data_IF_998960888634
#
_entry.id   IF_998960888634
#
_cell.length_a   1.000
_cell.length_b   1.000
_cell.length_c   1.000
_cell.angle_alpha   90.00
_cell.angle_beta   90.00
_cell.angle_gamma   90.00
#
_symmetry.space_group_name_H-M   'P 1'
#
loop_
_entity.id
_entity.type
_entity.pdbx_description
1 polymer ?
#
# COMPACT_ATOMS: atom_id res chain seq x y z
N UNK A 1 -32.61 22.76 -3.31
CA UNK A 1 -31.03 22.69 -3.18
C UNK A 1 -30.69 22.53 -4.57
N UNK A 2 -29.67 22.69 -5.02
CA UNK A 2 -28.60 21.57 -6.53
C UNK A 2 -28.70 20.94 -6.19
N UNK A 3 -28.85 19.92 -6.98
CA UNK A 3 -28.66 18.39 -6.69
C UNK A 3 -27.10 18.73 -7.27
N UNK A 4 -26.27 18.34 -6.29
CA UNK A 4 -24.67 18.39 -6.60
C UNK A 4 -24.23 16.91 -7.31
N UNK A 5 -24.84 15.43 -7.01
CA UNK A 5 -24.47 14.70 -7.62
C UNK A 5 -24.71 14.58 -9.24
N UNK A 6 -26.33 15.15 -9.72
CA UNK A 6 -26.40 15.57 -10.79
C UNK A 6 -25.31 16.13 -11.91
N UNK A 7 -24.97 17.31 -11.21
CA UNK A 7 -23.96 18.63 -11.59
C UNK A 7 -22.82 18.07 -11.60
N UNK A 8 -22.05 17.25 -10.84
CA UNK A 8 -20.93 16.71 -10.93
C UNK A 8 -20.65 15.48 -11.50
N UNK A 9 -21.83 15.07 -12.50
CA UNK A 9 -21.82 13.84 -13.53
C UNK A 9 -22.02 14.94 -15.04
N UNK A 10 -22.60 15.48 -14.82
CA UNK A 10 -22.69 17.02 -15.80
C UNK A 10 -21.13 17.45 -16.26
N UNK A 11 -20.68 18.28 -15.43
CA UNK A 11 -19.26 18.53 -15.46
C UNK A 11 -18.26 17.42 -15.89
N UNK A 12 -18.44 16.10 -15.64
CA UNK A 12 -17.46 15.15 -16.06
C UNK A 12 -17.85 14.82 -17.13
N UNK A 13 -19.39 14.76 -17.54
CA UNK A 13 -19.74 14.77 -19.02
C UNK A 13 -19.06 15.60 -20.01
N UNK A 14 -19.23 17.24 -19.66
CA UNK A 14 -18.38 18.11 -20.27
C UNK A 14 -17.26 18.15 -20.05
N UNK A 15 -16.35 17.25 -19.39
CA UNK A 15 -14.44 17.39 -19.36
C UNK A 15 -14.78 16.66 -20.20
N UNK A 16 -14.89 15.40 -20.97
CA UNK A 16 -15.12 14.19 -21.14
C UNK A 16 -15.03 14.64 -22.86
N UNK A 17 -16.27 15.33 -23.15
CA UNK A 17 -16.74 15.66 -24.31
C UNK A 17 -15.61 16.68 -24.94
N UNK A 18 -15.48 17.27 -24.03
CA UNK A 18 -14.40 18.67 -24.78
C UNK A 18 -12.77 18.64 -25.01
N UNK A 19 -12.50 16.91 -23.85
CA UNK A 19 -10.48 17.16 -23.77
C UNK A 19 -10.51 17.67 -22.86
N UNK A 20 -10.65 18.44 -21.86
CA UNK A 20 -10.54 19.42 -21.08
C UNK A 20 -8.75 19.13 -20.46
N UNK A 21 -8.72 18.04 -19.60
CA UNK A 21 -7.45 17.57 -19.61
C UNK A 21 -6.50 17.23 -20.55
N UNK A 22 -6.48 16.74 -21.65
CA UNK A 22 -5.78 16.67 -22.73
C UNK A 22 -5.19 18.16 -23.34
N UNK A 23 -6.49 18.94 -23.52
CA UNK A 23 -6.18 20.69 -23.64
C UNK A 23 -5.06 21.18 -22.31
N UNK A 24 -5.50 20.64 -21.15
CA UNK A 24 -4.54 21.58 -19.97
C UNK A 24 -3.34 20.93 -20.56
N UNK A 25 -3.08 19.35 -20.74
CA UNK A 25 -1.54 19.00 -20.96
C UNK A 25 -1.06 19.45 -21.79
N UNK A 26 -1.73 19.75 -22.83
CA UNK A 26 -1.18 20.10 -24.26
C UNK A 26 -0.48 21.42 -24.00
N UNK A 27 -1.48 22.42 -23.20
CA UNK A 27 -0.80 23.79 -23.16
C UNK A 27 0.50 23.96 -22.17
N UNK A 28 0.31 23.42 -21.24
CA UNK A 28 1.72 22.78 -20.34
C UNK A 28 2.93 22.06 -20.54
N UNK A 29 2.67 21.52 -21.76
CA UNK A 29 3.99 21.16 -22.56
C UNK A 29 5.32 21.35 -22.88
N UNK A 30 5.04 22.82 -22.94
CA UNK A 30 6.18 23.38 -23.27
C UNK A 30 6.32 24.79 -22.91
N UNK A 31 5.59 24.92 -22.16
CA UNK A 31 6.04 26.28 -20.55
C UNK A 31 7.25 26.01 -19.86
N UNK A 32 8.04 24.91 -20.22
CA UNK A 32 9.40 25.12 -19.16
C UNK A 32 9.42 25.33 -17.71
N UNK A 33 8.01 24.96 -17.27
CA UNK A 33 7.78 24.69 -16.11
C UNK A 33 6.90 23.34 -15.74
N UNK A 34 7.74 22.18 -14.91
CA UNK A 34 7.41 21.31 -14.29
C UNK A 34 7.54 20.91 -12.77
N UNK A 35 5.98 20.12 -12.49
CA UNK A 35 5.77 19.69 -11.16
C UNK A 35 5.82 18.30 -11.21
N UNK A 36 6.81 17.89 -10.43
CA UNK A 36 6.96 16.30 -10.12
C UNK A 36 6.36 16.15 -9.32
N UNK A 37 5.48 14.52 -10.22
CA UNK A 37 4.93 13.85 -9.34
C UNK A 37 4.57 12.29 -9.57
N UNK A 38 4.52 11.54 -8.38
CA UNK A 38 4.83 10.54 -7.85
C UNK A 38 3.58 9.92 -7.38
N UNK A 39 2.88 9.23 -7.92
CA UNK A 39 1.77 8.50 -6.73
C UNK A 39 2.14 7.62 -6.11
N UNK A 40 2.11 7.60 -5.01
CA UNK A 40 1.90 6.56 -4.08
C UNK A 40 0.39 5.86 -4.20
N UNK A 41 1.02 4.12 -4.70
CA UNK A 41 0.22 3.18 -4.91
C UNK A 41 -0.86 2.86 -4.19
N UNK A 42 -1.98 2.91 -4.96
CA UNK A 42 -3.23 2.10 -3.74
C UNK A 42 -2.81 0.28 -4.09
N UNK A 43 -3.66 0.12 -2.60
CA UNK A 43 -3.33 -1.48 -2.80
C UNK A 43 -4.65 -2.03 -4.31
N UNK A 44 -4.46 -2.99 -4.85
CA UNK A 44 -5.86 -3.01 -5.44
C UNK A 44 -6.24 -5.00 -5.24
N UNK A 45 -6.61 -4.58 -3.83
CA UNK A 45 -7.62 -5.57 -3.37
C UNK A 45 -8.94 -5.56 -3.11
N UNK A 46 -8.92 -4.38 -2.48
CA UNK A 46 -10.92 -3.89 -2.42
C UNK A 46 -11.22 -2.61 -3.20
N UNK A 47 -12.56 -2.51 -2.95
CA UNK A 47 -12.91 -1.26 -3.23
C UNK A 47 -12.71 0.23 -2.60
N UNK A 48 -12.14 1.35 -2.98
CA UNK A 48 -11.75 2.51 -1.99
C UNK A 48 -12.95 2.82 -0.95
N UNK A 49 -11.82 2.95 0.06
CA UNK A 49 -12.28 3.24 1.48
C UNK A 49 -12.64 5.17 0.82
N UNK A 50 -12.78 5.74 2.03
CA UNK A 50 -13.55 6.94 1.91
C UNK A 50 -11.74 7.83 2.37
N UNK A 51 -10.98 7.35 3.07
CA UNK A 51 -9.45 7.35 3.01
C UNK A 51 -8.90 7.41 1.67
N UNK A 52 -9.05 6.19 0.74
CA UNK A 52 -8.60 6.54 -0.21
C UNK A 52 -9.16 7.37 -0.86
N UNK A 53 -10.38 8.08 -1.00
CA UNK A 53 -11.07 9.10 -2.09
C UNK A 53 -10.39 10.35 -1.58
N UNK A 54 -10.41 10.82 -0.04
CA UNK A 54 -9.67 11.77 0.32
C UNK A 54 -8.10 12.01 -0.01
N UNK A 55 -7.57 11.11 0.19
CA UNK A 55 -5.77 10.88 -0.44
C UNK A 55 -5.85 11.47 -2.11
N UNK A 56 -6.72 10.63 -2.67
CA UNK A 56 -6.92 10.96 -4.13
C UNK A 56 -7.16 12.42 -4.56
N UNK A 57 -8.16 12.71 -3.73
CA UNK A 57 -8.28 14.34 -3.96
C UNK A 57 -7.37 15.10 -3.32
N UNK A 58 -6.96 14.83 -2.31
CA UNK A 58 -6.07 15.77 -2.36
C UNK A 58 -4.31 16.05 -3.30
N UNK A 59 -4.51 14.85 -3.99
CA UNK A 59 -3.00 15.10 -4.72
C UNK A 59 -3.68 15.14 -6.16
N UNK A 60 -4.81 14.70 -6.65
CA UNK A 60 -5.42 15.87 -7.56
C UNK A 60 -5.67 17.36 -7.63
N UNK A 61 -5.76 18.28 -6.48
CA UNK A 61 -6.21 19.42 -6.19
C UNK A 61 -4.77 19.94 -6.26
N UNK A 62 -3.33 19.21 -5.58
CA UNK A 62 -2.17 19.74 -6.27
C UNK A 62 -1.75 19.68 -7.62
N UNK A 63 -2.23 18.78 -8.47
CA UNK A 63 -1.83 18.51 -9.95
C UNK A 63 -2.57 19.62 -10.59
N UNK A 64 -3.93 19.65 -10.25
CA UNK A 64 -4.61 20.71 -11.04
C UNK A 64 -3.94 22.33 -10.49
N UNK A 65 -4.01 22.83 -9.18
CA UNK A 65 -3.29 23.82 -8.80
C UNK A 65 -1.84 23.91 -9.54
N UNK A 66 -1.14 23.29 -9.88
CA UNK A 66 -0.13 23.60 -10.72
C UNK A 66 -0.04 23.29 -12.04
N UNK A 67 -1.19 22.61 -12.64
CA UNK A 67 -1.45 22.65 -14.28
C UNK A 67 -2.23 23.66 -13.75
N UNK A 68 -3.06 24.72 -13.43
CA UNK A 68 -3.27 25.97 -13.88
C UNK A 68 -2.58 27.27 -13.77
N UNK A 69 -1.33 26.93 -12.98
CA UNK A 69 -0.22 27.64 -13.16
C UNK A 69 0.93 27.30 -14.13
N UNK A 70 0.44 26.84 -15.17
CA UNK A 70 1.26 26.48 -16.34
C UNK A 70 2.26 25.16 -15.78
N UNK A 71 2.02 24.83 -14.91
CA UNK A 71 3.21 23.31 -15.26
C UNK A 71 2.95 22.14 -15.74
N UNK A 72 3.46 21.61 -16.37
CA UNK A 72 3.17 20.34 -16.92
C UNK A 72 3.85 19.52 -15.86
N UNK A 73 2.90 18.70 -15.77
CA UNK A 73 3.33 17.34 -14.75
C UNK A 73 3.03 15.81 -15.82
N UNK A 74 3.68 14.93 -14.70
CA UNK A 74 3.32 13.23 -15.35
C UNK A 74 2.38 12.77 -14.63
N UNK A 75 0.90 12.46 -15.17
CA UNK A 75 0.07 12.92 -14.57
C UNK A 75 0.13 10.74 -14.41
N UNK A 76 0.59 9.94 -13.92
CA UNK A 76 0.92 8.89 -13.64
C UNK A 76 0.22 8.15 -12.60
N UNK A 77 -0.81 7.44 -12.70
CA UNK A 77 -1.33 6.30 -11.43
C UNK A 77 -0.41 5.24 -11.21
N UNK A 78 -0.59 5.16 -9.97
CA UNK A 78 -0.03 3.71 -9.52
C UNK A 78 -0.74 2.62 -9.33
N UNK A 79 -1.03 1.21 -9.04
CA UNK A 79 -0.98 -0.14 -8.26
C UNK A 79 -0.49 -0.54 -7.20
N UNK A 80 -0.49 -0.34 -6.11
CA UNK A 80 0.54 -1.78 -5.27
C UNK A 80 -0.84 -3.29 -5.74
N UNK A 81 -0.05 -3.96 -6.18
CA UNK A 81 -0.42 -5.36 -7.00
C UNK A 81 0.34 -6.65 -6.28
N UNK A 82 1.05 -6.74 -4.82
CA UNK A 82 1.56 -7.62 -4.48
C UNK A 82 1.28 -7.45 -2.78
N UNK A 83 1.75 -8.60 -2.18
CA UNK A 83 1.94 -9.02 -0.61
C UNK A 83 0.60 -9.12 0.09
N UNK A 84 0.74 -9.17 1.57
CA UNK A 84 -0.21 -9.54 2.24
C UNK A 84 -1.69 -9.50 2.05
N UNK A 85 -2.01 -7.93 1.76
CA UNK A 85 -3.13 -7.20 1.37
C UNK A 85 -3.97 -8.28 0.54
N UNK A 86 -3.31 -8.75 -0.82
CA UNK A 86 -3.62 -9.15 -1.50
C UNK A 86 -4.09 -10.67 -1.24
N UNK A 87 -3.20 -11.40 -0.86
CA UNK A 87 -3.14 -12.63 -0.84
C UNK A 87 -4.24 -13.11 0.62
N UNK A 88 -3.97 -11.94 1.34
CA UNK A 88 -4.98 -12.64 2.52
C UNK A 88 -6.48 -12.20 2.02
N UNK A 89 -6.93 -11.41 0.95
CA UNK A 89 -8.01 -11.47 0.44
C UNK A 89 -8.31 -12.46 -0.49
N UNK A 90 -7.59 -12.95 -1.41
CA UNK A 90 -7.81 -14.35 -1.97
C UNK A 90 -8.02 -15.53 -0.63
N UNK A 91 -7.16 -16.01 0.04
CA UNK A 91 -7.44 -16.65 1.07
C UNK A 91 -8.81 -16.60 1.69
N UNK A 92 -9.67 -15.36 2.31
CA UNK A 92 -10.84 -15.59 2.88
C UNK A 92 -11.60 -15.76 1.23
N UNK A 93 -11.58 -15.37 0.31
CA UNK A 93 -12.38 -15.66 -1.28
C UNK A 93 -12.66 -17.25 -0.84
N UNK A 94 -11.32 -18.46 -1.02
CA UNK A 94 -11.05 -19.35 -1.18
C UNK A 94 -11.20 -20.07 -0.28
N UNK A 95 -11.80 -19.35 1.47
CA UNK A 95 -11.92 -20.22 2.66
C UNK A 95 -10.38 -20.77 3.06
N UNK A 96 -9.61 -20.35 2.30
CA UNK A 96 -7.89 -20.73 3.26
C UNK A 96 -7.53 -20.40 4.56
N UNK A 97 -7.23 -21.09 5.19
CA UNK A 97 -6.77 -20.28 6.69
C UNK A 97 -5.12 -21.00 7.40
N UNK A 98 -4.36 -21.53 6.38
CA UNK A 98 -3.14 -21.71 6.80
C UNK A 98 -2.00 -21.69 5.38
N UNK A 99 -1.29 -21.49 5.72
CA UNK A 99 -0.56 -21.52 4.14
C UNK A 99 -0.30 -23.22 3.33
N UNK A 100 -0.23 -24.46 4.45
CA UNK A 100 -0.23 -25.43 3.98
C UNK A 100 -1.48 -25.59 2.91
N UNK A 101 -2.87 -25.18 3.07
CA UNK A 101 -3.62 -25.27 2.62
C UNK A 101 -3.60 -24.53 0.90
N UNK A 102 -2.96 -23.53 0.99
CA UNK A 102 -2.55 -22.90 -0.24
C UNK A 102 -1.48 -23.56 -0.86
N UNK A 103 -0.70 -24.58 -0.11
CA UNK A 103 0.25 -25.12 -0.87
C UNK A 103 -0.59 -26.51 -1.64
N UNK A 104 -1.30 -26.87 -0.63
CA UNK A 104 -2.62 -28.26 -1.78
C UNK A 104 -3.16 -27.96 -2.38
N UNK A 105 -4.00 -26.24 -2.54
CA UNK A 105 -4.41 -25.76 -3.46
C UNK A 105 -3.90 -25.81 -4.64
N UNK A 106 -2.15 -25.43 -4.74
CA UNK A 106 -1.83 -25.11 -5.16
C UNK A 106 -1.06 -23.49 -5.75
N UNK A 107 0.21 -23.28 -5.53
CA UNK A 107 0.94 -22.28 -5.64
C UNK A 107 0.50 -21.26 -6.67
N UNK A 108 0.85 -21.63 -7.97
CA UNK A 108 0.38 -21.27 -9.43
C UNK A 108 -0.53 -20.83 -9.15
N UNK A 109 -2.14 -21.94 -9.07
CA UNK A 109 -3.61 -21.47 -9.49
C UNK A 109 -3.58 -20.27 -7.86
N UNK A 110 -3.34 -20.44 -6.84
CA UNK A 110 -3.27 -19.44 -5.64
C UNK A 110 -2.89 -17.48 -6.67
N UNK A 111 -1.59 -18.20 -6.99
CA UNK A 111 -1.39 -16.28 -7.63
C UNK A 111 -1.94 -15.95 -9.04
N UNK A 112 -2.53 -16.85 -9.64
CA UNK A 112 -3.28 -16.65 -10.62
C UNK A 112 -4.96 -15.26 -9.91
N UNK A 113 -5.39 -16.83 -8.98
CA UNK A 113 -6.42 -15.96 -8.35
C UNK A 113 -5.46 -14.45 -7.92
N UNK A 114 -4.81 -14.27 -7.53
CA UNK A 114 -4.35 -12.81 -6.66
C UNK A 114 -4.18 -12.18 -8.02
N UNK A 115 -4.11 -12.45 -9.34
CA UNK A 115 -3.37 -11.30 -10.20
C UNK A 115 -5.24 -11.29 -10.96
N UNK A 116 -5.82 -11.78 -10.64
CA UNK A 116 -7.91 -11.55 -11.06
C UNK A 116 -7.99 -10.77 -10.08
N UNK A 117 -7.93 -10.53 -8.48
CA UNK A 117 -8.24 -9.90 -7.69
C UNK A 117 -7.63 -8.47 -8.07
N UNK A 118 -6.38 -8.32 -8.13
CA UNK A 118 -5.79 -7.38 -8.58
C UNK A 118 -6.42 -6.78 -9.84
N UNK A 119 -6.64 -7.17 -10.93
CA UNK A 119 -7.20 -6.48 -12.45
C UNK A 119 -8.17 -6.02 -12.14
N UNK A 120 -9.36 -6.81 -10.93
CA UNK A 120 -10.62 -6.38 -10.63
C UNK A 120 -11.06 -5.16 -9.81
N UNK A 121 -9.91 -5.40 -9.32
CA UNK A 121 -10.03 -4.25 -7.91
C UNK A 121 -9.16 -2.77 -8.86
N UNK A 122 -8.19 -2.69 -9.67
CA UNK A 122 -7.98 -2.00 -10.10
C UNK A 122 -8.67 -1.12 -11.37
N UNK A 123 -9.16 -1.83 -11.88
CA UNK A 123 -10.30 -1.28 -12.61
C UNK A 123 -11.43 -0.84 -11.71
N UNK A 124 -11.92 -1.53 -10.87
CA UNK A 124 -12.77 -0.89 -9.79
C UNK A 124 -12.39 0.63 -9.43
N UNK A 125 -11.24 0.75 -8.96
CA UNK A 125 -10.76 1.72 -8.05
C UNK A 125 -10.61 2.80 -9.24
N UNK A 126 -10.12 2.50 -10.36
CA UNK A 126 -10.16 3.89 -11.41
C UNK A 126 -11.30 3.97 -11.73
N UNK A 127 -12.46 3.43 -12.19
CA UNK A 127 -13.90 3.81 -12.19
C UNK A 127 -14.50 4.88 -11.08
N UNK A 128 -13.71 4.68 -9.91
CA UNK A 128 -14.48 5.23 -8.86
C UNK A 128 -13.73 6.48 -8.91
N UNK A 129 -12.27 6.36 -9.22
CA UNK A 129 -11.13 8.07 -9.66
C UNK A 129 -11.83 8.44 -10.13
N UNK A 130 -12.33 8.10 -11.46
CA UNK A 130 -12.74 8.93 -12.90
C UNK A 130 -14.16 9.69 -12.15
N UNK A 131 -14.80 9.57 -11.18
CA UNK A 131 -15.58 9.35 -10.62
C UNK A 131 -15.88 10.65 -9.29
N UNK A 132 -14.55 10.53 -9.13
CA UNK A 132 -14.05 11.54 -7.82
C UNK A 132 -14.03 13.06 -9.10
N UNK A 133 -13.67 12.21 -10.24
CA UNK A 133 -12.69 14.02 -10.87
C UNK A 133 -11.54 14.17 -11.37
N UNK A 134 -11.09 13.20 -10.47
CA UNK A 134 -9.47 13.08 -10.78
C UNK A 134 -9.26 12.84 -11.87
N UNK A 135 -7.79 13.72 -12.14
CA UNK A 135 -7.48 13.61 -13.09
C UNK A 135 -5.98 12.90 -13.38
N UNK A 136 -5.89 11.66 -13.95
CA UNK A 136 -4.51 11.18 -14.45
C UNK A 136 -4.53 10.13 -16.11
N UNK A 137 -3.37 9.79 -16.36
CA UNK A 137 -2.94 8.90 -17.34
C UNK A 137 -3.58 7.53 -17.30
N UNK A 138 -5.02 7.34 -17.16
CA UNK A 138 -4.97 5.95 -16.45
C UNK A 138 -4.58 4.98 -17.58
N UNK A 139 -4.21 4.82 -18.30
CA UNK A 139 -3.77 4.08 -19.39
C UNK A 139 -1.90 4.07 -19.36
N UNK A 140 -1.52 4.91 -18.52
CA UNK A 140 -0.17 5.03 -17.75
C UNK A 140 0.04 4.47 -16.63
N UNK A 141 -0.63 3.73 -16.72
CA UNK A 141 -0.57 3.02 -14.66
C UNK A 141 0.50 2.22 -14.60
N UNK A 142 1.50 2.54 -13.84
CA UNK A 142 2.00 1.75 -13.22
C UNK A 142 1.55 0.40 -12.16
N UNK A 143 2.16 -0.85 -12.29
CA UNK A 143 1.81 -1.82 -11.11
C UNK A 143 3.05 -2.10 -10.85
N UNK A 144 3.03 -2.29 -9.33
CA UNK A 144 4.13 -2.74 -8.63
C UNK A 144 4.32 -4.35 -9.13
N UNK A 145 3.84 -5.10 -9.41
CA UNK A 145 4.51 -6.71 -10.15
C UNK A 145 4.77 -5.99 -11.42
N UNK A 146 4.70 -5.29 -12.41
CA UNK A 146 5.06 -5.50 -13.49
C UNK A 146 6.37 -5.53 -13.90
N UNK A 147 6.84 -6.11 -14.51
CA UNK A 147 8.35 -6.52 -14.95
C UNK A 147 9.08 -5.09 -14.87
N UNK A 148 8.43 -4.41 -15.65
CA UNK A 148 8.93 -3.09 -15.86
C UNK A 148 9.70 -2.58 -14.46
N UNK A 149 8.55 -2.75 -13.61
CA UNK A 149 8.85 -1.87 -12.13
C UNK A 149 10.11 -2.78 -11.22
N UNK A 150 9.47 -4.30 -11.51
CA UNK A 150 10.40 -5.23 -10.74
C UNK A 150 11.88 -5.23 -11.38
N UNK A 151 12.37 -4.87 -12.51
CA UNK A 151 13.66 -4.35 -12.94
C UNK A 151 14.43 -3.39 -12.50
N UNK A 152 13.43 -2.15 -12.73
CA UNK A 152 13.74 -0.52 -11.93
C UNK A 152 14.33 -0.73 -10.25
N UNK A 153 13.68 -2.13 -9.25
CA UNK A 153 13.57 -2.18 -7.75
C UNK A 153 14.85 -2.81 -8.26
N UNK A 154 15.18 -3.75 -8.87
CA UNK A 154 16.34 -4.62 -8.86
C UNK A 154 17.47 -3.92 -9.38
N UNK A 155 17.48 -2.79 -10.50
CA UNK A 155 18.41 -2.06 -10.68
C UNK A 155 18.77 -1.25 -9.78
N UNK A 156 17.86 -0.90 -8.82
CA UNK A 156 18.25 0.72 -7.51
C UNK A 156 18.64 -0.51 -6.50
N UNK A 157 18.44 -1.59 -5.98
CA UNK A 157 19.10 -2.31 -5.21
C UNK A 157 20.40 -2.60 -5.93
N UNK A 158 20.54 -2.75 -7.10
CA UNK A 158 22.29 -3.63 -7.65
C UNK A 158 22.65 -2.40 -7.21
N UNK A 159 22.66 -1.18 -7.45
CA UNK A 159 23.12 0.32 -7.28
C UNK A 159 23.53 0.46 -5.92
N UNK A 160 22.51 0.30 -4.89
CA UNK A 160 22.75 0.42 -3.54
C UNK A 160 24.02 -0.88 -2.95
N UNK A 161 23.95 -1.32 -3.52
CA UNK A 161 24.84 -2.96 -3.05
C UNK A 161 26.41 -2.60 -3.99
N UNK A 162 26.28 -2.11 -5.06
CA UNK A 162 27.67 -1.67 -5.23
C UNK A 162 28.18 -0.22 -4.84
N UNK A 163 27.16 0.56 -3.86
CA UNK A 163 28.13 1.63 -2.80
C UNK A 163 27.87 1.46 -1.50
N UNK A 164 27.95 0.08 -1.25
CA UNK A 164 27.66 -0.59 -0.08
C UNK A 164 26.49 -0.19 0.98
N UNK A 165 25.79 0.07 0.52
CA UNK A 165 24.85 0.99 1.12
C UNK A 165 23.77 -0.75 1.79
N UNK A 166 23.78 -1.73 1.15
CA UNK A 166 23.34 -2.61 1.80
C UNK A 166 24.07 -3.84 2.47
N UNK A 167 23.90 -3.91 3.76
CA UNK A 167 24.30 -4.78 4.50
C UNK A 167 23.67 -5.49 5.13
N UNK A 168 24.28 -7.14 5.92
CA UNK A 168 23.25 -8.28 6.28
C UNK A 168 23.47 -7.97 7.91
N UNK A 169 22.36 -7.86 8.14
CA UNK A 169 22.33 -7.82 10.12
C UNK A 169 21.19 -8.26 10.30
N UNK A 170 21.57 -8.86 11.55
CA UNK A 170 20.57 -9.49 12.49
C UNK A 170 19.74 -8.45 13.30
N UNK A 171 18.32 -8.59 12.59
CA UNK A 171 17.01 -7.63 13.52
C UNK A 171 16.04 -8.21 14.56
N UNK A 172 15.70 -7.82 15.58
CA UNK A 172 14.76 -8.42 16.15
C UNK A 172 13.19 -7.78 15.24
N UNK A 173 12.43 -8.95 14.76
CA UNK A 173 11.63 -8.40 13.89
C UNK A 173 10.15 -8.99 14.50
N UNK A 174 9.13 -8.93 14.97
CA UNK A 174 7.59 -9.41 14.81
C UNK A 174 7.33 -10.57 14.06
N UNK A 175 6.82 -11.59 14.32
CA UNK A 175 6.50 -12.73 13.40
C UNK A 175 5.26 -13.16 13.56
N UNK A 176 4.73 -13.13 12.27
CA UNK A 176 3.12 -13.61 12.40
C UNK A 176 3.01 -15.33 12.12
N UNK A 177 2.96 -16.28 13.11
CA UNK A 177 3.13 -17.19 12.94
C UNK A 177 1.85 -17.89 11.84
N UNK A 178 0.56 -17.56 11.93
CA UNK A 178 -0.60 -17.76 10.80
C UNK A 178 0.19 -17.87 9.68
N UNK A 179 0.80 -16.79 9.46
CA UNK A 179 1.21 -16.21 8.04
C UNK A 179 2.55 -16.76 7.23
N UNK A 180 3.20 -17.00 8.05
CA UNK A 180 4.92 -17.73 8.06
C UNK A 180 5.83 -16.65 7.71
N UNK A 181 5.48 -15.26 8.00
CA UNK A 181 6.81 -14.16 7.64
C UNK A 181 6.86 -12.78 8.76
N UNK A 182 7.56 -12.26 8.84
CA UNK A 182 7.60 -11.05 9.43
C UNK A 182 6.64 -9.76 9.13
N UNK A 183 6.11 -8.91 10.17
CA UNK A 183 5.41 -8.20 10.12
C UNK A 183 6.21 -6.34 10.30
N UNK A 184 5.29 -6.19 9.46
CA UNK A 184 6.11 -4.36 9.26
C UNK A 184 4.75 -3.43 10.80
N UNK A 185 5.67 -2.24 10.65
CA UNK A 185 5.11 -1.66 11.47
C UNK A 185 3.74 -0.98 11.08
N UNK A 186 3.41 -1.08 9.80
CA UNK A 186 2.25 -0.66 9.57
C UNK A 186 0.95 -1.61 9.68
N UNK A 187 1.50 -3.23 9.55
CA UNK A 187 0.37 -4.07 9.28
C UNK A 187 0.48 -4.30 10.99
N UNK A 188 1.30 -3.95 11.96
CA UNK A 188 1.07 -3.56 13.49
C UNK A 188 -0.21 -2.66 13.67
N UNK A 189 0.20 -1.53 13.06
CA UNK A 189 -0.69 -0.39 12.95
C UNK A 189 -2.38 -0.45 13.13
N UNK A 190 -2.73 -1.53 12.51
CA UNK A 190 -4.02 -2.34 11.92
C UNK A 190 -4.91 -2.14 13.36
N UNK A 191 -6.08 -1.67 13.03
CA UNK A 191 -6.97 -2.04 14.36
C UNK A 191 -7.48 -3.06 14.83
N UNK A 192 -7.46 -4.20 14.05
CA UNK A 192 -7.77 -5.70 14.15
C UNK A 192 -6.73 -6.13 14.30
N UNK A 193 -5.34 -5.93 14.34
CA UNK A 193 -4.46 -7.00 14.29
C UNK A 193 -3.93 -7.35 16.21
N UNK A 194 -4.51 -7.22 17.12
CA UNK A 194 -4.55 -7.39 18.24
C UNK A 194 -5.85 -7.69 18.95
N UNK A 195 -5.52 -8.79 19.39
CA UNK A 195 -6.86 -9.34 20.03
C UNK A 195 -6.27 -9.87 21.99
N UNK A 196 -7.23 -9.89 22.58
CA UNK A 196 -7.11 -9.73 23.84
C UNK A 196 -7.28 -11.60 24.37
N UNK A 197 -6.59 -11.84 24.89
CA UNK A 197 -6.31 -13.26 25.21
C UNK A 197 -5.95 -13.47 26.64
N UNK A 198 -6.27 -14.48 27.35
CA UNK A 198 -5.98 -14.81 28.87
C UNK A 198 -4.60 -15.41 28.61
N UNK A 199 -3.56 -15.37 29.53
CA UNK A 199 -2.35 -16.09 29.60
C UNK A 199 -2.08 -16.46 30.70
N UNK A 200 -1.66 -17.64 30.70
CA UNK A 200 -1.12 -18.10 31.92
C UNK A 200 0.18 -17.49 32.40
N UNK A 201 0.32 -16.54 33.67
CA UNK A 201 1.78 -16.21 33.37
C UNK A 201 2.61 -17.09 35.04
N UNK A 202 3.74 -17.13 34.50
CA UNK A 202 4.85 -18.02 35.96
C UNK A 202 5.72 -16.92 36.25
N UNK A 203 5.34 -16.27 37.57
CA UNK A 203 6.38 -15.79 38.18
C UNK A 203 7.41 -16.19 39.23
N UNK A 204 8.73 -16.83 38.84
CA UNK A 204 9.54 -17.42 39.64
C UNK A 204 10.13 -15.59 40.59
N UNK A 205 11.14 -16.31 41.56
CA UNK A 205 11.72 -15.34 42.61
C UNK A 205 13.08 -16.44 42.48
N UNK A 206 14.26 -15.60 41.88
CA UNK A 206 15.21 -16.49 42.24
C UNK A 206 16.24 -15.45 43.42
N UNK A 207 16.90 -16.44 44.18
CA UNK A 207 17.67 -15.55 45.28
C UNK A 207 19.49 -14.63 44.59
N UNK A 208 19.38 -13.47 44.47
CA UNK A 208 20.73 -12.36 44.51
C UNK A 208 21.63 -12.89 45.00
N UNK A 209 23.00 -13.70 44.36
CA UNK A 209 24.05 -14.24 44.93
C UNK A 209 25.08 -13.24 45.01
N UNK A 210 25.86 -12.19 45.81
CA UNK A 210 26.43 -10.74 45.73
C UNK A 210 26.02 -9.61 46.28
N UNK A 211 27.18 -9.36 47.34
CA UNK A 211 26.80 -7.98 47.43
C UNK A 211 26.87 -6.24 47.00
N UNK A 212 27.16 -7.15 45.72
CA UNK A 212 27.22 -5.07 44.77
C UNK A 212 26.46 -5.54 43.79
N UNK A 213 24.88 -5.59 43.72
CA UNK A 213 24.47 -5.48 42.85
C UNK A 213 23.50 -4.64 42.14
N UNK A 214 23.09 -3.27 40.90
CA UNK A 214 22.22 -2.64 40.72
C UNK A 214 21.45 -3.29 40.63
N UNK A 215 20.33 -2.27 40.44
CA UNK A 215 18.78 -2.56 40.17
C UNK A 215 19.04 -2.65 38.56
N UNK A 216 20.03 -2.25 37.55
CA UNK A 216 19.86 -3.07 35.97
C UNK A 216 20.32 -4.74 36.02
N UNK A 217 20.94 -4.85 37.30
CA UNK A 217 20.69 -6.49 36.93
C UNK A 217 19.42 -7.17 37.27
N UNK A 218 18.20 -6.66 37.68
CA UNK A 218 17.42 -7.59 38.33
C UNK A 218 16.78 -7.33 36.77
N UNK A 219 16.25 -8.59 36.55
CA UNK A 219 15.68 -8.67 34.78
C UNK A 219 14.06 -8.31 35.34
N UNK A 220 13.23 -7.52 34.94
CA UNK A 220 12.04 -7.34 35.32
C UNK A 220 11.46 -8.41 34.07
N UNK A 221 10.77 -9.50 33.91
CA UNK A 221 9.86 -10.06 33.32
C UNK A 221 8.47 -9.68 33.15
N UNK A 222 9.09 -8.03 32.19
CA UNK A 222 7.87 -7.46 32.20
C UNK A 222 7.95 -7.32 30.32
N UNK A 223 7.47 -8.43 29.34
CA UNK A 223 7.26 -8.77 27.94
C UNK A 223 5.58 -8.43 28.24
N UNK A 224 4.69 -7.36 27.47
CA UNK A 224 3.91 -7.62 26.74
C UNK A 224 4.29 -7.91 25.47
N UNK A 225 4.10 -9.67 25.00
CA UNK A 225 4.31 -10.18 23.64
C UNK A 225 3.10 -9.97 22.89
N UNK A 226 3.18 -8.71 21.81
CA UNK A 226 1.99 -8.86 20.80
C UNK A 226 1.81 -9.92 20.29
N UNK A 227 0.37 -11.47 20.22
CA UNK A 227 0.22 -12.09 19.82
C UNK A 227 -0.65 -12.02 18.51
N UNK A 228 -0.32 -12.49 17.35
CA UNK A 228 -1.22 -12.52 15.90
C UNK A 228 -1.93 -13.57 16.46
#
# INVERSE_FOLDING_TARGET
MPNLVENEKEILKFWNENDIFGKLKQENQNTGKYYAFLDGPITANYIMGLHHAWNRSLKDVMLRFAGMNGCGAHYQNGFDAHGLPVELRVEKELGLNSKKEIEKYGVENFIEKCLQVVDKYSSIITEQSKRLGQWMDWDDSYYTNSDENITAIWHFLKVCHEKGWITEKYRPTPWCIRCGTALSEHEMGDADAYKEIEHTAVFFKLPVLGKNLSLIHISEPTRRTPIS
#
